data_IF_194254552882
#
_entry.id   IF_194254552882
#
_cell.length_a   1.000
_cell.length_b   1.000
_cell.length_c   1.000
_cell.angle_alpha   90.00
_cell.angle_beta   90.00
_cell.angle_gamma   90.00
#
_symmetry.space_group_name_H-M   'P 1'
#
loop_
_entity.id
_entity.type
_entity.pdbx_description
1 polymer ?
#
# COMPACT_ATOMS: atom_id res chain seq x y z
N UNK A 1 -0.60 20.41 20.11
CA UNK A 1 -1.61 20.42 19.36
C UNK A 1 -2.17 19.31 19.56
N UNK A 2 -3.57 19.58 19.06
CA UNK A 2 -4.46 18.14 19.51
C UNK A 2 -4.12 17.18 18.60
N UNK A 3 -3.78 15.67 19.08
CA UNK A 3 -3.16 14.99 18.14
C UNK A 3 -4.47 14.17 17.59
N UNK A 4 -4.98 14.54 17.11
CA UNK A 4 -6.34 14.23 16.38
C UNK A 4 -6.18 13.68 14.55
N UNK A 5 -6.39 12.32 14.28
CA UNK A 5 -6.64 12.08 12.27
C UNK A 5 -7.29 11.16 12.64
N UNK A 6 -7.91 11.46 11.31
CA UNK A 6 -9.42 11.07 10.51
C UNK A 6 -8.48 9.81 9.52
N UNK A 7 -8.66 8.36 9.65
CA UNK A 7 -8.21 8.13 8.49
C UNK A 7 -9.44 7.10 7.65
N UNK A 8 -9.54 7.42 6.16
CA UNK A 8 -10.28 7.20 5.39
C UNK A 8 -9.81 5.64 4.50
N UNK A 9 -9.92 4.86 4.80
CA UNK A 9 -9.79 3.40 4.89
C UNK A 9 -9.07 2.64 6.11
N UNK A 10 -9.34 3.27 7.05
CA UNK A 10 -8.32 2.86 8.83
C UNK A 10 -8.48 1.09 8.78
N UNK A 11 -9.92 0.34 8.30
CA UNK A 11 -9.51 -1.04 8.36
C UNK A 11 -9.32 -1.88 7.04
N UNK A 12 -8.24 -0.81 6.02
CA UNK A 12 -7.76 -1.51 5.32
C UNK A 12 -6.30 -1.99 5.81
N UNK A 13 -5.46 -2.77 4.44
CA UNK A 13 -4.19 -3.03 5.19
C UNK A 13 -3.55 -2.39 5.66
N UNK A 14 -3.40 -0.98 4.87
CA UNK A 14 -2.32 0.01 5.33
C UNK A 14 -3.13 0.94 6.43
N UNK A 15 -4.33 1.35 6.16
CA UNK A 15 -4.76 1.62 7.33
C UNK A 15 -5.16 1.56 8.66
N UNK A 16 -5.23 -0.24 8.59
CA UNK A 16 -4.65 -0.37 10.33
C UNK A 16 -3.73 -0.38 10.94
N UNK A 17 -2.27 -0.41 10.04
CA UNK A 17 -1.29 -0.31 10.31
C UNK A 17 -0.79 1.07 11.19
N UNK A 18 -1.47 2.02 9.69
CA UNK A 18 -1.37 3.30 10.66
C UNK A 18 -1.88 4.07 11.75
N UNK A 19 -3.40 3.13 11.62
CA UNK A 19 -4.29 3.17 12.96
C UNK A 19 -3.78 2.63 14.33
N UNK A 20 -2.92 1.15 14.07
CA UNK A 20 -2.41 1.03 15.64
C UNK A 20 -1.01 2.02 15.37
N UNK A 21 -0.54 2.30 14.89
CA UNK A 21 1.10 2.72 15.17
C UNK A 21 0.56 4.59 15.66
N UNK A 22 -0.37 5.33 15.04
CA UNK A 22 -1.04 6.64 15.60
C UNK A 22 -1.95 6.49 17.17
N UNK A 23 -2.35 5.39 17.29
CA UNK A 23 -3.24 5.16 18.75
C UNK A 23 -1.56 4.75 19.55
N UNK A 24 -0.72 3.52 19.55
CA UNK A 24 0.79 3.49 20.39
C UNK A 24 1.53 4.72 20.11
N UNK A 25 1.43 5.96 19.42
CA UNK A 25 2.18 7.19 19.46
C UNK A 25 0.98 8.39 20.95
N UNK A 26 0.08 7.60 21.12
CA UNK A 26 -1.27 8.69 21.82
C UNK A 26 -2.34 9.30 20.76
N UNK A 27 -2.45 9.54 19.97
CA UNK A 27 -3.18 10.23 18.81
C UNK A 27 -4.85 9.20 19.01
N UNK A 28 -5.29 10.54 18.95
CA UNK A 28 -7.31 9.91 19.05
C UNK A 28 -7.27 9.57 17.34
N UNK A 29 -7.48 8.51 17.24
CA UNK A 29 -7.70 7.99 15.52
C UNK A 29 -9.17 7.87 15.33
N UNK A 30 -9.84 8.45 14.55
CA UNK A 30 -11.17 8.04 13.98
C UNK A 30 -11.18 7.84 12.57
N UNK A 31 -11.99 6.70 12.18
CA UNK A 31 -11.83 5.92 11.18
C UNK A 31 -12.89 5.75 10.32
N UNK A 32 -12.93 5.74 9.04
CA UNK A 32 -14.36 6.17 8.51
C UNK A 32 -15.20 3.91 8.06
N UNK A 33 -16.54 3.71 8.68
CA UNK A 33 -16.81 2.92 8.35
C UNK A 33 -18.10 2.98 7.83
N UNK A 34 -18.06 1.90 6.47
CA UNK A 34 -19.20 1.55 5.52
C UNK A 34 -19.87 0.76 5.87
N UNK A 35 -19.69 0.04 6.69
CA UNK A 35 -20.97 -1.13 7.31
C UNK A 35 -20.24 -1.49 8.64
N UNK A 36 -21.24 -2.30 9.67
CA UNK A 36 -21.38 -2.88 10.67
C UNK A 36 -19.88 -3.66 11.33
N UNK A 37 -19.48 -4.46 9.71
CA UNK A 37 -18.29 -5.40 9.95
C UNK A 37 -17.69 -4.46 10.21
N UNK A 38 -17.20 -3.21 9.61
CA UNK A 38 -15.88 -2.43 9.61
C UNK A 38 -15.92 -1.41 11.12
N UNK A 39 -16.95 -1.25 11.40
CA UNK A 39 -17.29 -0.33 12.34
C UNK A 39 -16.51 -1.63 14.11
N UNK A 40 -17.27 -2.30 13.92
CA UNK A 40 -16.61 -3.61 14.81
C UNK A 40 -15.20 -3.93 14.87
N UNK A 41 -14.87 -3.86 13.57
CA UNK A 41 -13.52 -4.26 13.16
C UNK A 41 -12.50 -3.25 13.81
N UNK A 42 -13.09 -1.39 13.81
CA UNK A 42 -12.64 -0.11 13.81
C UNK A 42 -12.39 0.21 15.47
N UNK A 43 -13.38 -0.90 16.45
CA UNK A 43 -13.49 -0.71 17.67
C UNK A 43 -12.66 -1.52 18.16
N UNK A 44 -12.35 -3.39 17.87
CA UNK A 44 -11.37 -3.54 18.24
C UNK A 44 -9.92 -3.21 17.93
N UNK A 45 -9.52 -2.62 17.08
CA UNK A 45 -8.37 -1.51 16.84
C UNK A 45 -8.36 -0.40 17.82
N UNK A 46 -9.32 0.01 18.23
CA UNK A 46 -8.72 1.29 19.26
C UNK A 46 -9.50 2.53 18.91
N UNK A 47 -9.94 2.33 17.30
CA UNK A 47 -10.22 3.21 16.27
C UNK A 47 -11.95 3.90 16.70
N UNK A 48 -11.85 5.55 16.76
CA UNK A 48 -13.66 5.62 17.14
C UNK A 48 -13.76 5.51 15.20
N UNK A 49 -15.20 4.66 15.21
CA UNK A 49 -15.91 4.71 13.87
C UNK A 49 -16.55 5.98 13.97
N UNK A 50 -16.52 6.44 12.57
CA UNK A 50 -17.47 7.24 11.84
C UNK A 50 -18.16 6.67 10.99
N UNK A 51 -19.55 7.00 10.90
CA UNK A 51 -20.23 5.75 9.89
C UNK A 51 -20.55 7.45 8.69
N UNK A 52 -20.64 6.17 6.72
CA UNK A 52 -20.64 7.49 6.23
C UNK A 52 -20.09 6.26 4.80
N UNK A 53 -20.18 6.55 4.00
CA UNK A 53 -19.48 5.79 2.31
C UNK A 53 -19.19 7.15 1.82
N UNK A 54 -17.99 7.21 0.53
CA UNK A 54 -17.74 8.61 -0.15
C UNK A 54 -18.72 8.18 -1.47
N UNK A 55 -19.47 7.38 -1.61
CA UNK A 55 -20.47 7.54 -2.56
C UNK A 55 -21.38 8.00 -2.78
N UNK A 56 -22.41 7.43 -1.13
CA UNK A 56 -23.78 8.29 -0.89
C UNK A 56 -23.88 9.22 0.51
N UNK A 57 -23.07 8.60 1.30
CA UNK A 57 -22.78 9.49 2.19
C UNK A 57 -21.79 10.51 2.78
N UNK A 58 -21.64 11.57 2.11
CA UNK A 58 -20.51 12.29 2.46
C UNK A 58 -20.24 13.07 3.35
N UNK A 59 -21.45 13.44 3.91
CA UNK A 59 -22.00 15.00 5.32
C UNK A 59 -20.71 14.28 6.03
N UNK A 60 -20.85 13.23 6.41
CA UNK A 60 -20.62 12.53 8.12
C UNK A 60 -18.64 12.51 7.96
N UNK A 61 -18.30 11.96 6.31
CA UNK A 61 -16.57 12.38 6.50
C UNK A 61 -16.69 13.66 6.47
N UNK A 62 -17.08 14.66 5.70
CA UNK A 62 -16.49 16.16 5.42
C UNK A 62 -16.84 16.36 7.12
N UNK A 63 -17.49 16.50 8.16
CA UNK A 63 -17.65 16.64 9.23
C UNK A 63 -16.76 16.27 9.77
N UNK A 64 -16.32 14.90 9.88
CA UNK A 64 -14.94 14.27 10.53
C UNK A 64 -13.95 14.93 10.10
N UNK A 65 -14.11 15.11 8.92
CA UNK A 65 -12.55 15.97 8.22
C UNK A 65 -12.31 17.77 8.92
N UNK A 66 -13.38 18.30 9.22
CA UNK A 66 -13.24 19.14 9.58
C UNK A 66 -13.26 19.43 11.23
N UNK A 67 -13.04 18.56 11.89
CA UNK A 67 -12.87 18.04 13.19
C UNK A 67 -11.73 17.41 13.45
N UNK A 68 -11.01 17.23 12.31
CA UNK A 68 -9.45 16.47 12.55
C UNK A 68 -8.76 17.29 12.12
N UNK A 69 -7.01 17.64 12.33
CA UNK A 69 -6.00 18.34 12.23
C UNK A 69 -5.20 17.91 10.98
N UNK A 70 -5.23 16.51 11.11
CA UNK A 70 -4.66 15.22 10.01
C UNK A 70 -5.67 14.40 9.63
N UNK A 71 -5.57 14.44 8.27
CA UNK A 71 -6.50 13.50 7.45
C UNK A 71 -5.48 12.71 6.44
N UNK A 72 -5.88 11.16 6.55
CA UNK A 72 -5.00 10.45 5.86
C UNK A 72 -6.03 9.64 4.46
N UNK A 73 -6.02 9.64 3.41
CA UNK A 73 -6.55 8.91 3.03
C UNK A 73 -5.76 7.58 2.52
N UNK A 74 -6.08 6.67 2.75
CA UNK A 74 -6.01 5.50 2.25
C UNK A 74 -6.57 3.78 1.72
N UNK A 75 -7.87 4.55 1.48
CA UNK A 75 -8.94 4.06 0.80
C UNK A 75 -8.67 3.82 -0.31
N UNK A 76 -9.64 1.91 -0.87
CA UNK A 76 -9.62 1.80 -2.17
C UNK A 76 -10.64 2.26 -2.86
N UNK A 77 -10.66 3.06 -3.13
CA UNK A 77 -11.95 2.86 -4.59
C UNK A 77 -11.54 2.68 -6.13
N UNK A 78 -12.71 2.57 -6.56
CA UNK A 78 -12.66 2.10 -8.43
C UNK A 78 -11.87 3.33 -8.56
N UNK A 79 -10.81 3.39 -9.42
CA UNK A 79 -9.31 4.23 -9.64
C UNK A 79 -10.08 5.43 -10.69
N UNK A 80 -10.86 5.24 -11.42
CA UNK A 80 -11.76 6.02 -12.08
C UNK A 80 -12.52 7.07 -11.75
N UNK A 81 -13.15 6.96 -10.33
CA UNK A 81 -13.58 7.64 -9.22
C UNK A 81 -12.83 8.29 -8.21
N UNK A 82 -11.56 8.22 -8.16
CA UNK A 82 -10.66 8.36 -7.01
C UNK A 82 -10.44 10.36 -7.62
N UNK A 83 -10.29 10.77 -8.56
CA UNK A 83 -9.79 11.76 -9.01
C UNK A 83 -10.66 12.83 -8.66
N UNK A 84 -11.95 12.38 -8.71
CA UNK A 84 -13.16 13.14 -8.77
C UNK A 84 -13.71 13.38 -6.29
N UNK A 85 -13.47 11.92 -6.29
CA UNK A 85 -13.63 11.99 -4.64
C UNK A 85 -12.21 13.16 -4.11
N UNK A 86 -11.27 12.75 -4.61
CA UNK A 86 -10.27 13.49 -4.05
C UNK A 86 -10.30 15.34 -3.90
N UNK A 87 -10.76 15.59 -5.30
CA UNK A 87 -11.16 16.99 -5.82
C UNK A 87 -12.15 17.22 -4.85
N UNK A 88 -13.38 16.81 -4.76
CA UNK A 88 -14.41 17.15 -3.50
C UNK A 88 -13.91 17.04 -2.07
N UNK A 89 -12.94 16.57 -2.00
CA UNK A 89 -12.55 15.70 -0.35
C UNK A 89 -11.44 17.57 -0.11
N UNK A 90 -10.54 18.02 -0.82
CA UNK A 90 -9.37 18.95 -0.96
C UNK A 90 -10.78 20.22 -0.80
N UNK A 91 -11.35 20.33 -1.75
CA UNK A 91 -12.04 21.71 -1.77
C UNK A 91 -13.42 21.82 -0.34
N UNK A 92 -13.50 20.63 0.31
CA UNK A 92 -13.92 20.83 1.50
C UNK A 92 -13.22 21.34 2.59
N UNK A 93 -11.87 21.33 2.82
CA UNK A 93 -11.10 21.82 4.01
C UNK A 93 -10.18 22.53 3.01
N UNK A 94 -10.25 23.26 1.96
CA UNK A 94 -9.35 24.36 1.01
C UNK A 94 -9.61 25.46 2.51
N UNK A 95 -8.39 26.32 2.58
CA UNK A 95 -7.85 27.29 3.23
C UNK A 95 -7.54 26.93 4.87
N UNK A 96 -8.42 25.76 5.46
CA UNK A 96 -8.15 25.19 6.50
C UNK A 96 -6.46 24.96 7.15
N UNK A 97 -5.87 25.17 6.76
CA UNK A 97 -4.12 24.52 7.07
C UNK A 97 -3.81 22.86 7.81
N UNK A 98 -5.41 22.62 7.43
CA UNK A 98 -4.83 20.66 8.12
C UNK A 98 -3.70 19.78 7.05
N UNK A 99 -3.20 19.19 7.82
CA UNK A 99 -2.43 17.98 7.08
C UNK A 99 -3.64 17.25 6.18
N UNK A 100 -3.28 16.98 4.75
CA UNK A 100 -3.96 15.58 4.09
C UNK A 100 -2.86 15.29 3.38
N UNK A 101 -2.57 13.80 3.35
CA UNK A 101 -1.90 12.73 3.48
C UNK A 101 -2.38 11.94 2.27
N UNK A 102 -2.22 11.80 1.32
CA UNK A 102 -2.64 10.78 -0.24
C UNK A 102 -1.79 9.50 0.01
N UNK A 103 -2.33 8.32 0.13
CA UNK A 103 -1.58 7.01 -0.14
C UNK A 103 -1.69 6.73 -1.41
N UNK A 104 -0.65 6.95 -1.98
CA UNK A 104 -0.59 6.47 -3.25
C UNK A 104 0.02 5.19 -3.18
N UNK A 105 0.76 4.24 -4.62
CA UNK A 105 1.66 3.35 -4.31
C UNK A 105 2.39 3.52 -5.66
N UNK A 106 3.77 2.76 -5.56
CA UNK A 106 5.04 3.09 -7.02
C UNK A 106 4.68 2.29 -8.01
N UNK A 107 3.25 1.51 -7.84
CA UNK A 107 2.81 0.84 -9.49
C UNK A 107 1.82 1.94 -10.22
N UNK A 108 2.07 3.24 -9.85
CA UNK A 108 1.52 4.26 -11.08
C UNK A 108 3.06 4.24 -12.23
N UNK A 109 4.19 3.86 -11.90
CA UNK A 109 5.45 3.49 -12.92
C UNK A 109 5.73 2.86 -13.21
N UNK A 110 4.90 1.48 -12.95
CA UNK A 110 5.53 0.01 -13.05
C UNK A 110 5.53 -0.36 -14.61
N UNK A 111 6.65 -0.69 -14.98
CA UNK A 111 6.68 -1.46 -16.66
C UNK A 111 6.72 -2.89 -16.31
N UNK A 112 5.83 -3.21 -17.58
CA UNK A 112 5.63 -4.69 -18.17
C UNK A 112 6.96 -5.21 -18.63
N UNK A 113 7.37 -6.09 -18.01
CA UNK A 113 9.02 -6.59 -17.99
C UNK A 113 8.75 -8.58 -18.64
N UNK A 114 7.49 -9.19 -18.16
CA UNK A 114 7.42 -10.21 -18.41
C UNK A 114 7.97 -11.40 -17.63
N UNK A 115 8.29 -10.36 -16.59
CA UNK A 115 9.00 -11.64 -15.64
C UNK A 115 10.85 -10.81 -15.53
N UNK A 116 11.04 -10.47 -16.56
CA UNK A 116 12.27 -9.89 -16.75
C UNK A 116 12.86 -8.41 -15.94
N UNK A 117 14.01 -8.31 -15.90
CA UNK A 117 14.50 -7.25 -15.09
C UNK A 117 13.97 -6.20 -15.98
N UNK A 118 14.14 -4.33 -15.52
CA UNK A 118 14.92 -3.00 -16.36
C UNK A 118 15.23 -2.21 -15.56
N UNK A 119 16.23 -1.96 -15.89
CA UNK A 119 17.21 -0.59 -15.40
C UNK A 119 16.67 0.84 -14.73
N UNK A 120 15.49 1.22 -15.45
CA UNK A 120 15.01 1.87 -15.15
C UNK A 120 14.14 2.20 -13.18
N UNK A 121 14.33 3.22 -12.35
CA UNK A 121 14.00 3.25 -11.24
C UNK A 121 13.55 4.95 -11.30
N UNK A 122 12.81 5.16 -10.46
CA UNK A 122 12.12 6.51 -10.64
C UNK A 122 12.35 7.53 -9.41
N UNK A 123 12.40 8.42 -8.63
CA UNK A 123 12.86 9.38 -7.78
C UNK A 123 11.66 10.16 -7.83
N UNK A 124 10.96 10.88 -6.80
CA UNK A 124 10.21 11.65 -6.98
C UNK A 124 9.63 12.33 -7.68
N UNK A 125 10.62 13.27 -8.32
CA UNK A 125 10.36 13.71 -9.21
C UNK A 125 10.51 13.57 -10.70
N UNK A 126 11.27 12.58 -10.71
CA UNK A 126 11.08 11.79 -12.14
C UNK A 126 10.16 11.68 -13.31
N UNK A 127 10.26 12.05 -14.25
CA UNK A 127 8.77 11.96 -15.22
C UNK A 127 8.94 10.14 -15.46
N UNK A 128 7.90 9.83 -15.69
CA UNK A 128 7.14 8.39 -16.46
C UNK A 128 6.15 8.38 -16.94
N UNK A 129 5.88 7.40 -17.68
CA UNK A 129 4.60 7.32 -18.52
C UNK A 129 3.80 5.95 -18.05
N UNK A 130 3.25 6.31 -17.44
CA UNK A 130 2.03 5.71 -16.71
C UNK A 130 1.33 4.42 -17.57
N UNK A 131 1.22 3.31 -16.97
CA UNK A 131 0.33 2.86 -17.83
C UNK A 131 -1.09 3.13 -17.36
N UNK A 132 -2.23 3.02 -18.56
CA UNK A 132 -3.65 3.53 -18.45
C UNK A 132 -4.22 3.16 -17.36
N UNK A 133 -4.21 2.11 -16.81
CA UNK A 133 -5.13 1.50 -15.58
C UNK A 133 -4.31 2.82 -14.22
N UNK A 134 -3.19 3.29 -14.01
CA UNK A 134 -2.56 4.12 -13.26
C UNK A 134 -3.01 5.35 -13.41
N UNK A 135 -3.17 6.02 -14.46
CA UNK A 135 -3.57 7.56 -15.09
C UNK A 135 -4.54 7.89 -13.92
N UNK A 136 -6.01 7.66 -13.71
CA UNK A 136 -6.65 8.15 -12.56
C UNK A 136 -5.90 8.68 -11.27
N UNK A 137 -4.92 7.45 -10.24
CA UNK A 137 -4.41 7.74 -9.64
C UNK A 137 -3.26 8.51 -9.85
N UNK A 138 -2.32 8.89 -10.42
CA UNK A 138 -1.75 9.88 -10.74
C UNK A 138 -2.43 11.06 -11.29
N UNK A 139 -3.43 11.54 -11.87
CA UNK A 139 -4.16 12.70 -11.69
C UNK A 139 -4.56 12.78 -10.64
N UNK A 140 -5.02 12.21 -9.16
CA UNK A 140 -5.42 12.69 -8.13
C UNK A 140 -4.16 12.55 -7.29
N UNK A 141 -2.90 11.81 -7.33
CA UNK A 141 -1.76 12.87 -6.52
C UNK A 141 -1.40 14.12 -7.25
N UNK A 142 -1.71 14.45 -8.33
CA UNK A 142 -1.73 15.98 -9.46
C UNK A 142 -2.27 17.27 -8.21
N UNK A 143 -4.23 16.13 -8.60
CA UNK A 143 -5.06 16.84 -7.53
C UNK A 143 -4.59 17.52 -5.93
N UNK A 144 -3.73 16.51 -5.17
CA UNK A 144 -3.52 16.39 -3.55
C UNK A 144 -2.39 17.58 -3.94
N UNK A 145 -1.70 17.41 -4.27
CA UNK A 145 -0.33 18.34 -4.90
C UNK A 145 -0.69 19.38 -4.83
N UNK A 146 -1.69 20.08 -5.87
CA UNK A 146 -1.71 21.02 -6.62
C UNK A 146 -2.70 21.87 -5.36
N UNK A 147 -3.56 21.43 -4.28
CA UNK A 147 -4.49 21.48 -2.99
C UNK A 147 -3.45 22.64 -2.31
N UNK A 148 -1.99 22.47 -2.04
CA UNK A 148 -1.35 23.22 -1.28
C UNK A 148 -1.39 24.29 -1.69
N UNK A 149 -1.82 24.95 -2.82
CA UNK A 149 -1.88 26.24 -2.97
C UNK A 149 -3.05 26.69 -2.89
N UNK A 150 -3.91 26.04 -2.20
CA UNK A 150 -5.40 26.23 -1.61
C UNK A 150 -5.51 26.47 -0.07
N UNK A 151 -4.27 26.46 0.38
CA UNK A 151 -4.17 26.86 1.91
C UNK A 151 -4.43 24.82 2.41
N UNK A 152 -3.99 24.13 2.10
CA UNK A 152 -3.87 22.95 2.70
C UNK A 152 -2.11 22.58 2.63
N UNK A 153 -2.09 21.75 4.10
CA UNK A 153 -0.37 21.08 3.87
C UNK A 153 -1.03 19.56 3.61
N UNK A 154 -1.18 19.60 1.97
CA UNK A 154 -1.57 18.50 1.27
C UNK A 154 -0.02 17.70 0.78
N UNK A 155 0.17 15.99 0.77
CA UNK A 155 1.76 15.49 0.51
C UNK A 155 0.23 13.95 -0.27
N UNK A 156 2.00 13.77 -1.21
CA UNK A 156 1.45 12.04 -1.74
C UNK A 156 2.45 11.28 -0.69
N UNK A 157 2.14 9.91 -0.67
CA UNK A 157 3.15 9.31 0.29
C UNK A 157 2.84 7.77 -1.26
N UNK A 158 4.28 7.71 -1.31
CA UNK A 158 4.35 6.08 -2.60
C UNK A 158 4.98 5.47 -1.56
N UNK A 159 4.24 4.93 -1.34
CA UNK A 159 5.07 3.16 -0.86
C UNK A 159 5.20 1.88 -1.80
N UNK A 160 6.31 1.76 -1.74
CA UNK A 160 6.62 -0.24 -3.09
C UNK A 160 5.58 -1.16 -2.29
N UNK A 161 6.58 -2.47 -2.23
CA UNK A 161 5.54 -3.20 -2.09
C UNK A 161 5.50 -3.44 -0.24
N UNK A 162 4.91 -3.31 0.55
CA UNK A 162 4.85 -3.36 1.93
C UNK A 162 4.72 -4.73 2.47
N UNK A 163 5.75 -5.17 3.66
CA UNK A 163 5.89 -6.32 4.39
C UNK A 163 5.87 -6.20 5.70
N UNK A 164 5.80 -7.40 6.18
CA UNK A 164 5.91 -7.43 7.87
C UNK A 164 5.03 -7.34 8.89
N UNK A 165 3.82 -7.63 8.08
CA UNK A 165 2.13 -7.87 8.26
C UNK A 165 1.31 -8.30 7.93
N UNK A 166 0.76 -8.87 8.07
CA UNK A 166 -0.79 -9.57 7.33
C UNK A 166 0.41 -10.82 6.87
N UNK A 167 -1.14 -11.52 5.74
CA UNK A 167 -0.92 -12.75 5.15
C UNK A 167 -0.75 -12.19 3.75
N UNK A 168 -0.62 -10.78 3.13
CA UNK A 168 -0.43 -10.17 1.40
C UNK A 168 0.91 -10.18 1.21
N UNK A 169 0.98 -9.93 0.15
CA UNK A 169 2.55 -9.97 -0.56
C UNK A 169 2.95 -10.58 -1.20
N UNK A 170 3.99 -10.75 -2.01
CA UNK A 170 4.56 -11.60 -2.57
C UNK A 170 5.24 -12.75 -1.82
N UNK A 171 5.43 -13.01 -0.62
CA UNK A 171 6.02 -14.11 0.01
C UNK A 171 5.01 -14.90 0.27
N UNK A 172 3.35 -14.72 1.00
CA UNK A 172 2.45 -15.07 1.13
C UNK A 172 1.99 -15.86 -0.56
N UNK A 173 1.59 -14.59 -1.44
CA UNK A 173 1.34 -15.34 -3.09
C UNK A 173 2.26 -16.34 -3.32
N UNK A 174 3.41 -16.33 -2.75
CA UNK A 174 4.41 -17.67 -3.59
C UNK A 174 4.30 -18.94 -2.62
N UNK A 175 4.08 -18.91 -1.42
CA UNK A 175 3.57 -19.55 -0.34
C UNK A 175 2.25 -20.47 -0.89
N UNK A 176 0.93 -19.87 -1.16
CA UNK A 176 -0.10 -20.14 -1.82
C UNK A 176 -0.15 -20.90 -3.08
N UNK A 177 1.11 -20.50 -3.76
CA UNK A 177 1.43 -21.08 -5.03
C UNK A 177 1.63 -22.41 -4.97
N UNK A 178 2.47 -22.85 -3.80
CA UNK A 178 3.18 -24.06 -3.78
C UNK A 178 1.31 -25.36 -3.02
N UNK A 179 0.94 -24.27 -2.22
CA UNK A 179 -0.59 -25.35 -1.94
C UNK A 179 -1.36 -25.61 -3.10
N UNK A 180 -1.55 -24.75 -4.47
CA UNK A 180 -2.25 -24.78 -5.61
C UNK A 180 -1.30 -25.76 -6.52
N UNK A 181 -0.16 -25.25 -6.64
CA UNK A 181 0.83 -25.99 -7.62
C UNK A 181 2.21 -27.31 -7.23
N UNK A 182 2.10 -27.65 -5.81
CA UNK A 182 2.71 -28.24 -5.47
C UNK A 182 4.31 -27.55 -5.97
N UNK A 183 4.76 -26.29 -6.32
CA UNK A 183 5.83 -25.73 -6.36
C UNK A 183 6.40 -23.91 -5.68
N UNK A 184 6.89 -23.64 -5.49
CA UNK A 184 7.17 -21.81 -5.05
C UNK A 184 7.35 -21.72 -6.45
N UNK A 185 6.63 -20.56 -7.09
CA UNK A 185 6.02 -20.13 -8.75
C UNK A 185 6.68 -18.62 -8.74
N UNK A 186 7.23 -18.37 -9.70
CA UNK A 186 7.96 -17.20 -10.08
C UNK A 186 7.13 -17.08 -11.60
N UNK A 187 7.39 -15.89 -12.92
CA UNK A 187 7.17 -15.24 -13.86
C UNK A 187 8.12 -15.38 -14.70
N UNK A 188 8.27 -15.85 -15.66
CA UNK A 188 9.44 -15.54 -16.50
C UNK A 188 10.54 -16.18 -16.14
N UNK A 189 11.60 -15.10 -16.44
CA UNK A 189 12.69 -15.31 -15.74
C UNK A 189 13.21 -15.01 -14.05
N UNK A 190 12.14 -14.30 -13.37
CA UNK A 190 11.83 -14.19 -12.29
C UNK A 190 12.77 -12.76 -11.79
N UNK A 191 13.11 -12.45 -12.54
CA UNK A 191 13.97 -11.19 -12.41
C UNK A 191 13.43 -9.96 -12.35
N UNK A 192 11.94 -9.55 -13.00
CA UNK A 192 11.20 -8.71 -12.13
C UNK A 192 11.52 -8.16 -10.70
N UNK A 193 11.36 -6.49 -10.18
CA UNK A 193 11.63 -6.38 -9.35
C UNK A 193 10.55 -5.05 -8.82
N UNK A 194 9.85 -5.45 -7.81
CA UNK A 194 9.53 -4.25 -6.91
C UNK A 194 10.53 -3.85 -6.06
N UNK A 195 10.59 -2.32 -5.33
CA UNK A 195 10.59 -1.66 -4.11
C UNK A 195 10.42 -2.27 -3.45
N UNK A 196 10.72 -2.27 -1.92
CA UNK A 196 9.73 -3.00 -0.41
C UNK A 196 10.00 -2.03 0.36
N UNK A 197 9.26 -1.82 1.12
CA UNK A 197 9.40 -1.24 2.50
C UNK A 197 8.36 -1.95 3.81
N UNK A 198 9.22 -1.81 4.97
CA UNK A 198 8.60 -2.62 6.19
C UNK A 198 7.31 -1.75 6.47
N UNK A 199 6.27 -2.64 7.00
CA UNK A 199 5.18 -1.83 7.51
C UNK A 199 5.40 -0.32 8.63
N UNK A 200 6.43 -1.21 9.36
CA UNK A 200 6.61 -0.53 10.38
C UNK A 200 7.71 1.07 10.08
N UNK A 201 8.54 0.92 9.24
CA UNK A 201 9.05 2.20 8.66
C UNK A 201 8.22 2.82 7.58
N UNK A 202 7.39 2.46 6.96
CA UNK A 202 6.05 2.91 6.32
C UNK A 202 5.15 3.98 7.57
N UNK A 203 4.85 3.58 8.63
CA UNK A 203 3.99 3.85 9.56
C UNK A 203 4.59 5.15 10.15
N UNK A 204 6.06 5.08 10.36
CA UNK A 204 7.14 5.83 11.12
C UNK A 204 7.62 6.95 10.26
N UNK A 205 7.35 6.78 8.82
CA UNK A 205 7.27 7.64 7.77
C UNK A 205 6.34 8.57 7.38
N UNK A 206 4.92 8.25 7.93
CA UNK A 206 3.82 8.89 7.77
C UNK A 206 3.72 10.22 9.37
N UNK A 207 4.62 9.70 10.37
CA UNK A 207 4.77 10.49 11.47
C UNK A 207 5.24 11.58 11.27
N UNK A 208 6.42 11.35 10.48
CA UNK A 208 7.65 12.31 10.15
C UNK A 208 7.17 13.24 9.37
N UNK A 209 6.41 12.54 7.93
CA UNK A 209 5.68 13.14 6.72
C UNK A 209 4.91 14.90 8.07
N UNK A 210 3.71 14.23 8.80
CA UNK A 210 2.98 15.04 9.75
C UNK A 210 3.59 16.01 10.29
N UNK A 211 4.88 15.71 10.80
CA UNK A 211 5.60 17.12 11.62
C UNK A 211 6.41 17.79 10.75
N UNK A 212 7.13 17.42 9.39
CA UNK A 212 8.14 18.39 8.82
C UNK A 212 7.78 18.02 7.33
N UNK A 213 6.42 17.04 6.63
CA UNK A 213 6.77 17.54 4.99
C UNK A 213 6.24 18.42 5.01
N UNK A 214 6.51 19.14 3.42
CA UNK A 214 6.11 20.11 2.96
C UNK A 214 4.86 20.00 2.20
N UNK A 215 4.46 21.11 2.05
CA UNK A 215 3.22 21.11 1.54
C UNK A 215 3.35 21.03 -0.38
N UNK A 216 2.56 20.42 -0.77
CA UNK A 216 2.69 19.76 -2.66
C UNK A 216 3.59 19.06 -2.46
N UNK A 217 4.25 18.24 -1.53
CA UNK A 217 5.39 17.43 -1.26
C UNK A 217 5.18 15.53 -2.22
N UNK A 218 5.55 14.99 -2.58
CA UNK A 218 5.60 13.91 -2.79
C UNK A 218 6.67 12.44 -2.46
N UNK A 219 6.50 11.42 -1.70
CA UNK A 219 7.71 10.88 -0.83
C UNK A 219 7.78 9.79 -1.35
N UNK A 220 8.69 9.16 -1.09
CA UNK A 220 8.68 7.60 -1.77
C UNK A 220 9.21 6.99 -0.02
N UNK A 221 8.80 5.58 -0.19
CA UNK A 221 9.50 4.48 1.06
C UNK A 221 10.38 3.85 0.74
N UNK A 222 11.30 3.94 0.31
CA UNK A 222 12.07 2.75 -0.14
C UNK A 222 12.87 2.25 0.54
N UNK A 223 13.13 0.97 1.05
CA UNK A 223 13.93 0.41 1.82
C UNK A 223 15.16 -0.85 1.03
N UNK A 224 14.49 -1.10 -0.21
CA UNK A 224 15.52 -2.51 -0.93
C UNK A 224 14.32 -2.65 -2.29
N UNK A 225 15.05 -3.53 -2.77
CA UNK A 225 14.48 -4.28 -4.25
C UNK A 225 14.98 -5.77 -4.01
N UNK A 226 13.44 -6.94 -4.29
CA UNK A 226 14.40 -8.50 -4.45
C UNK A 226 13.60 -8.74 -5.67
N UNK A 227 14.38 -9.36 -6.48
CA UNK A 227 13.47 -10.74 -7.77
C UNK A 227 12.49 -11.33 -7.13
N UNK A 228 11.46 -11.56 -7.71
CA UNK A 228 10.76 -12.47 -7.19
C UNK A 228 10.80 -13.83 -7.35
N UNK A 229 12.34 -14.57 -8.21
CA UNK A 229 12.59 -15.77 -7.81
C UNK A 229 13.16 -15.60 -6.92
N UNK A 230 13.96 -15.11 -6.51
CA UNK A 230 15.02 -15.18 -5.19
C UNK A 230 13.88 -15.29 -4.05
N UNK A 231 13.05 -14.83 -4.14
CA UNK A 231 11.49 -15.27 -3.04
C UNK A 231 11.31 -16.76 -3.24
N UNK A 232 10.66 -16.65 -4.66
CA UNK A 232 10.29 -18.21 -4.88
C UNK A 232 11.31 -19.24 -4.50
N UNK A 233 13.02 -19.06 -4.54
CA UNK A 233 14.08 -20.33 -3.92
C UNK A 233 14.19 -20.06 -2.61
N UNK A 234 13.92 -19.29 -2.08
CA UNK A 234 13.74 -18.80 -0.26
C UNK A 234 12.56 -19.75 -0.09
N UNK A 235 11.23 -19.58 -0.35
CA UNK A 235 10.13 -20.24 -0.03
C UNK A 235 10.23 -21.89 -0.75
N UNK A 236 10.82 -21.85 -1.40
CA UNK A 236 11.00 -23.67 -1.84
C UNK A 236 12.13 -24.37 -0.69
N UNK A 237 12.96 -23.38 -0.57
CA UNK A 237 14.02 -24.54 0.44
C UNK A 237 13.58 -24.49 1.83
N UNK A 238 12.13 -23.50 2.28
CA UNK A 238 11.75 -23.07 3.55
C UNK A 238 10.83 -24.26 3.20
N UNK A 239 10.07 -25.11 2.34
CA UNK A 239 8.97 -26.05 2.47
C UNK A 239 9.37 -27.45 1.77
N UNK A 240 10.58 -27.49 1.59
CA UNK A 240 11.01 -28.57 0.26
C UNK A 240 10.75 -28.94 -0.59
N UNK A 241 10.84 -28.30 -1.46
CA UNK A 241 9.52 -28.14 -2.85
C UNK A 241 10.58 -27.61 -3.98
N UNK A 242 10.11 -27.78 -5.11
CA UNK A 242 11.07 -27.53 -6.31
C UNK A 242 10.48 -25.90 -6.90
N UNK A 243 11.17 -25.01 -7.43
CA UNK A 243 10.65 -23.70 -7.89
C UNK A 243 10.04 -24.02 -8.95
N UNK A 244 9.23 -23.45 -9.95
CA UNK A 244 8.54 -23.41 -11.29
C UNK A 244 8.22 -21.83 -11.85
N UNK A 245 8.65 -21.57 -12.65
CA UNK A 245 8.75 -20.69 -13.94
C UNK A 245 7.46 -21.00 -14.64
N UNK A 246 6.94 -19.97 -14.63
CA UNK A 246 5.25 -19.78 -15.20
C UNK A 246 5.29 -18.72 -16.30
N UNK A 247 4.51 -19.10 -17.16
CA UNK A 247 4.40 -18.08 -18.00
C UNK A 247 3.02 -17.04 -17.60
N UNK A 248 2.95 -15.74 -18.38
CA UNK A 248 1.64 -14.97 -17.38
C UNK A 248 0.45 -15.51 -17.69
N UNK A 249 0.13 -16.36 -18.88
CA UNK A 249 -1.39 -16.90 -18.85
C UNK A 249 -1.28 -18.10 -17.71
N UNK A 250 -0.37 -18.60 -17.17
CA UNK A 250 -0.35 -19.86 -16.08
C UNK A 250 -0.42 -18.95 -14.81
N UNK A 251 0.37 -17.86 -14.99
CA UNK A 251 0.09 -17.09 -13.45
C UNK A 251 -0.97 -16.26 -13.21
N UNK A 252 -1.47 -16.11 -14.34
CA UNK A 252 -2.98 -15.95 -13.81
C UNK A 252 -4.05 -16.43 -13.42
N UNK A 253 -3.58 -18.10 -13.78
CA UNK A 253 -4.72 -18.93 -13.08
C UNK A 253 -4.03 -19.23 -11.90
N UNK A 254 -2.86 -19.06 -11.38
CA UNK A 254 -2.16 -19.12 -10.00
C UNK A 254 -2.42 -18.06 -9.00
N UNK A 255 -2.12 -16.98 -9.54
CA UNK A 255 -1.91 -16.00 -8.84
C UNK A 255 -3.05 -15.07 -8.51
N UNK A 256 -4.27 -15.29 -9.71
CA UNK A 256 -4.61 -14.22 -10.35
C UNK A 256 -4.05 -13.02 -10.89
N UNK A 257 -5.27 -12.26 -12.06
CA UNK A 257 -4.84 -11.62 -12.91
C UNK A 257 -3.84 -9.98 -12.71
N UNK A 258 -4.36 -9.49 -11.04
CA UNK A 258 -3.59 -8.48 -10.91
C UNK A 258 -2.44 -8.62 -10.50
N UNK A 259 -2.65 -9.53 -9.31
CA UNK A 259 -1.04 -9.96 -8.94
C UNK A 259 -0.20 -10.80 -9.63
N UNK A 260 -0.67 -11.40 -10.86
CA UNK A 260 0.33 -11.85 -12.06
C UNK A 260 0.96 -10.70 -12.58
N UNK A 261 -0.29 -9.56 -12.77
CA UNK A 261 0.43 -8.28 -13.57
C UNK A 261 1.87 -7.59 -12.60
N UNK A 262 1.62 -7.18 -11.16
CA UNK A 262 2.35 -7.21 -10.29
C UNK A 262 3.85 -8.18 -10.12
N UNK A 263 3.99 -8.93 -10.12
CA UNK A 263 4.74 -10.21 -10.12
C UNK A 263 5.48 -10.24 -11.33
N UNK A 264 4.64 -9.54 -12.82
CA UNK A 264 5.64 -9.79 -14.19
C UNK A 264 6.05 -8.61 -14.40
N UNK A 265 5.94 -7.55 -13.34
CA UNK A 265 6.29 -6.16 -14.05
C UNK A 265 7.56 -5.75 -12.79
N UNK A 266 7.71 -4.76 -13.45
CA UNK A 266 9.18 -3.49 -12.30
C UNK A 266 8.35 -2.41 -12.21
N UNK A 267 8.50 -2.35 -10.73
CA UNK A 267 8.76 -0.86 -10.18
C UNK A 267 9.75 -0.32 -9.25
N UNK A 268 10.47 -0.40 -9.61
CA UNK A 268 11.55 0.38 -8.76
C UNK A 268 12.10 1.72 -8.59
N UNK A 269 11.85 2.28 -7.35
CA UNK A 269 12.01 3.39 -6.49
C UNK A 269 13.07 3.87 -5.96
N UNK A 270 13.51 5.35 -6.26
CA UNK A 270 14.24 6.04 -5.19
C UNK A 270 13.80 7.29 -4.63
N UNK A 271 14.85 6.95 -3.10
CA UNK A 271 13.73 8.14 -2.53
C UNK A 271 14.85 9.34 -1.86
N UNK A 272 15.54 10.29 -2.91
CA UNK A 272 16.24 11.26 -2.44
C UNK A 272 15.81 12.17 -1.54
N UNK A 273 14.33 12.64 -1.93
CA UNK A 273 14.02 13.77 -1.36
C UNK A 273 13.28 13.42 0.09
N UNK A 274 12.48 12.27 0.19
CA UNK A 274 12.46 11.66 1.73
C UNK A 274 13.51 11.55 2.63
N UNK A 275 14.52 11.25 1.84
CA UNK A 275 15.69 11.35 2.80
C UNK A 275 16.26 12.86 3.55
N UNK A 276 16.27 13.82 2.55
CA UNK A 276 16.63 14.49 2.25
C UNK A 276 16.11 15.74 3.40
N UNK A 277 14.58 15.60 2.56
CA UNK A 277 13.74 16.30 3.28
C UNK A 277 13.12 16.02 4.81
N UNK A 278 12.89 14.83 5.31
CA UNK A 278 12.36 14.31 6.26
C UNK A 278 13.42 13.76 6.78
N UNK A 279 14.49 13.19 6.43
CA UNK A 279 15.56 12.81 7.30
C UNK A 279 15.36 11.10 7.60
N UNK A 280 14.22 10.82 7.06
CA UNK A 280 13.30 9.61 7.00
C UNK A 280 14.38 8.19 6.88
N UNK A 281 15.01 7.15 7.23
CA UNK A 281 15.76 5.84 7.03
C UNK A 281 14.94 5.02 7.39
N UNK A 282 14.91 4.04 6.30
CA UNK A 282 14.31 2.36 6.80
C UNK A 282 15.38 1.83 7.88
N UNK A 283 14.98 1.25 8.79
CA UNK A 283 15.63 0.40 10.07
C UNK A 283 15.33 -0.88 9.68
N UNK A 284 14.70 -1.63 8.68
CA UNK A 284 13.69 -3.04 8.16
C UNK A 284 14.51 -3.12 6.73
N UNK A 285 15.23 -4.40 6.44
CA UNK A 285 15.75 -4.23 5.44
C UNK A 285 15.84 -5.73 4.99
N UNK A 286 15.87 -6.65 5.52
CA UNK A 286 15.63 -7.60 5.39
C UNK A 286 14.15 -8.60 4.85
N UNK A 287 14.02 -8.35 3.81
CA UNK A 287 12.56 -8.54 2.73
C UNK A 287 12.24 -10.18 3.37
N UNK A 288 13.39 -11.06 3.17
CA UNK A 288 13.77 -12.24 3.47
C UNK A 288 13.30 -13.16 4.89
N UNK A 289 13.76 -12.46 5.90
CA UNK A 289 13.24 -12.14 7.28
C UNK A 289 11.70 -13.31 7.34
N UNK A 290 10.88 -12.48 6.88
CA UNK A 290 9.04 -13.22 7.15
C UNK A 290 8.74 -14.29 6.55
N UNK A 291 10.33 -15.23 5.44
CA UNK A 291 10.03 -16.55 5.29
C UNK A 291 10.01 -17.28 6.27
N UNK A 292 9.54 -18.44 6.32
CA UNK A 292 9.23 -19.30 6.91
C UNK A 292 8.36 -18.88 8.72
N UNK A 293 8.11 -17.34 8.56
CA UNK A 293 7.01 -17.23 9.48
C UNK A 293 5.81 -18.42 9.52
N UNK A 294 5.08 -18.97 10.86
CA UNK A 294 4.50 -19.49 11.00
C UNK A 294 3.12 -19.19 9.86
N UNK A 295 2.95 -18.06 10.39
CA UNK A 295 1.49 -17.53 10.01
C UNK A 295 1.46 -17.51 8.45
N UNK A 296 2.84 -17.62 7.55
CA UNK A 296 2.83 -17.55 6.19
C UNK A 296 3.55 -18.85 5.79
N UNK A 297 3.88 -20.09 6.09
CA UNK A 297 4.15 -21.03 6.33
C UNK A 297 2.77 -22.34 6.25
N UNK A 298 1.75 -21.73 6.82
CA UNK A 298 1.07 -22.34 7.14
C UNK A 298 -0.20 -21.91 5.28
N UNK A 299 0.44 -21.04 4.55
CA UNK A 299 -0.52 -20.64 3.02
C UNK A 299 -0.16 -21.44 2.36
N UNK A 300 1.36 -22.26 2.74
CA UNK A 300 1.39 -23.42 1.67
C UNK A 300 0.60 -25.08 1.56
N UNK A 301 -0.22 -24.80 3.03
CA UNK A 301 -1.34 -26.26 2.96
C UNK A 301 -1.98 -25.92 2.27
N UNK A 302 -2.60 -27.14 1.11
CA UNK A 302 -3.52 -27.06 0.63
C UNK A 302 -5.24 -26.60 1.73
N UNK A 303 -5.54 -25.98 1.18
CA UNK A 303 -6.96 -26.27 2.06
C UNK A 303 -7.87 -27.63 1.41
N UNK A 304 -8.35 -27.75 2.87
CA UNK A 304 -9.34 -29.09 2.13
C UNK A 304 -10.54 -28.71 2.02
N UNK A 305 -10.97 -28.39 0.92
CA UNK A 305 -12.41 -27.71 0.15
C UNK A 305 -13.38 -28.33 0.93
N UNK A 306 -13.94 -27.91 2.10
CA UNK A 306 -14.91 -28.08 2.72
C UNK A 306 -16.59 -27.61 2.04
N UNK A 307 -16.74 -28.38 0.94
CA UNK A 307 -17.55 -28.53 0.19
C UNK A 307 -17.96 -29.61 -0.81
N UNK A 308 -18.11 -30.88 0.10
CA UNK A 308 -19.25 -31.59 -0.46
C UNK A 308 -19.59 -32.25 0.62
N UNK A 309 -20.69 -31.53 1.00
CA UNK A 309 -21.55 -32.33 1.59
C UNK A 309 -22.64 -33.05 0.91
N UNK A 310 -22.83 -34.41 1.13
CA UNK A 310 -23.76 -35.47 0.08
C UNK A 310 -24.97 -34.72 0.05
#
# INVERSE_FOLDING_TARGET
MSKNIFIIGASGFVGSILSKHFIEEGWEVTGLARSDRTEIALKLLGVRPVRGDLDTDISSILTAMQSADTIIYAAQVAFEREPTIIRMLCKAIAGSGKTFIFLSGSGVFMQRTDGAWSSDSFAEDDSFSPEPLALPRVEAEGIIRAAARYGLRSMVIRPPVIWGSGDKGPVASIYRSVASTGAACYIGSGLAVYSHVHSADLARLFSIAIERGQAGALYHAVAGEIPYRWIAETVARDVGVETRSLTLEEATKVFGPFEALLQSACSRSRDPRTRSELGWQPTQFDFLSQVGEPRLRSLAIPQLNNGENP
#
